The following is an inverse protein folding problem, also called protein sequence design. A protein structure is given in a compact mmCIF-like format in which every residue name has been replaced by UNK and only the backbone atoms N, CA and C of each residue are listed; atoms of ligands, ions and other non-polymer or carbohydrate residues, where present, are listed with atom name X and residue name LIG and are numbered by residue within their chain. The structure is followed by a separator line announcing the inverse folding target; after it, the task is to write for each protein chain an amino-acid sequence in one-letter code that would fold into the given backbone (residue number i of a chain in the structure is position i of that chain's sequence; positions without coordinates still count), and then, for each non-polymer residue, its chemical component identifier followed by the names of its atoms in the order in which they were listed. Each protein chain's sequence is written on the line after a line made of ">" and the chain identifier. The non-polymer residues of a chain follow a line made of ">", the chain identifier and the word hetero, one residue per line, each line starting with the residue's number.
data_IF_898842928904
#
_entry.id   IF_898842928904
#
_cell.length_a   1.000
_cell.length_b   1.000
_cell.length_c   1.000
_cell.angle_alpha   90.00
_cell.angle_beta   90.00
_cell.angle_gamma   90.00
#
_symmetry.space_group_name_H-M   'P 1'
#
loop_
_entity.id
_entity.type
_entity.pdbx_description
1 polymer ?
#
# COMPACT_ATOMS: atom_id res chain seq x y z
N UNK A 1 4.93 -19.59 -7.00
CA UNK A 1 6.77 -19.36 -6.15
C UNK A 1 6.42 -17.95 -5.69
N UNK A 2 6.14 -17.94 -4.34
CA UNK A 2 6.01 -17.04 -3.84
C UNK A 2 6.16 -15.90 -3.62
N UNK A 3 6.48 -14.68 -4.44
CA UNK A 3 6.66 -13.41 -4.54
C UNK A 3 7.45 -12.66 -2.96
N UNK A 4 8.66 -12.50 -3.11
CA UNK A 4 9.28 -12.10 -1.94
C UNK A 4 9.27 -10.94 -2.80
N UNK A 5 8.90 -9.52 -1.45
CA UNK A 5 9.28 -7.85 -2.02
C UNK A 5 10.33 -7.81 -1.05
N UNK A 6 10.84 -6.66 -1.28
CA UNK A 6 12.38 -5.74 -0.33
C UNK A 6 13.02 -6.96 -0.22
N UNK A 7 14.20 -7.52 0.50
CA UNK A 7 15.63 -7.88 0.70
C UNK A 7 16.54 -6.70 -0.06
N UNK A 8 17.81 -7.36 0.59
CA UNK A 8 18.52 -6.10 0.57
C UNK A 8 18.75 -4.88 1.28
N UNK A 9 18.25 -3.49 0.95
CA UNK A 9 17.97 -2.45 1.35
C UNK A 9 17.17 -2.47 1.94
N UNK A 10 16.07 -3.40 2.35
CA UNK A 10 14.59 -3.18 2.78
C UNK A 10 14.41 -4.83 3.31
N UNK A 11 13.62 -4.30 4.93
CA UNK A 11 13.12 -5.83 5.34
C UNK A 11 12.21 -6.11 4.34
N UNK A 12 12.35 -7.87 4.32
CA UNK A 12 11.71 -8.88 3.73
C UNK A 12 9.93 -8.90 3.77
N UNK A 13 9.20 -9.35 2.93
CA UNK A 13 8.13 -9.62 3.06
C UNK A 13 7.19 -10.12 1.95
N UNK A 14 6.56 -10.91 2.22
CA UNK A 14 5.53 -11.32 1.23
C UNK A 14 3.88 -11.24 1.45
N UNK A 15 3.41 -11.12 -0.10
CA UNK A 15 1.33 -10.87 0.28
C UNK A 15 1.05 -12.06 0.94
N UNK A 16 0.08 -12.22 1.70
CA UNK A 16 -0.59 -13.27 2.04
C UNK A 16 -1.78 -13.30 0.82
N UNK A 17 -2.11 -14.77 0.13
CA UNK A 17 -3.08 -15.32 -0.51
C UNK A 17 -4.69 -14.94 -0.09
N UNK A 18 -4.80 -14.60 0.95
CA UNK A 18 -6.20 -14.59 1.50
C UNK A 18 -6.21 -13.70 2.40
N UNK A 19 -5.16 -13.10 3.13
CA UNK A 19 -5.99 -11.82 3.45
C UNK A 19 -5.14 -10.37 3.01
N UNK A 20 -4.27 -10.34 1.72
CA UNK A 20 -3.68 -9.84 1.05
C UNK A 20 -2.89 -8.60 1.56
N UNK A 21 -2.51 -9.23 3.13
CA UNK A 21 -1.76 -8.50 4.14
C UNK A 21 -0.28 -8.62 3.61
N UNK A 22 1.02 -8.10 3.90
CA UNK A 22 2.03 -8.20 3.89
C UNK A 22 2.17 -8.29 5.59
N UNK A 23 3.25 -10.05 4.98
CA UNK A 23 3.52 -11.01 6.29
C UNK A 23 5.57 -10.51 6.28
N UNK A 24 6.13 -10.05 7.43
CA UNK A 24 7.42 -9.84 7.14
C UNK A 24 8.13 -11.04 7.48
N UNK A 25 8.95 -11.35 6.39
CA UNK A 25 9.81 -12.75 6.88
C UNK A 25 10.89 -12.77 8.14
N UNK A 26 10.87 -11.67 8.70
CA UNK A 26 11.59 -11.90 9.90
C UNK A 26 11.01 -10.22 10.67
N UNK A 27 10.73 -10.32 11.76
CA UNK A 27 9.59 -9.25 12.40
C UNK A 27 11.15 -8.81 13.37
N UNK A 28 12.33 -9.49 13.66
CA UNK A 28 13.66 -9.25 14.44
C UNK A 28 14.59 -7.97 13.11
N UNK A 29 15.01 -8.58 12.34
CA UNK A 29 15.50 -7.38 11.05
C UNK A 29 14.66 -6.63 11.19
N UNK A 30 13.78 -6.61 10.68
CA UNK A 30 12.70 -5.29 10.82
C UNK A 30 12.58 -4.15 11.88
N UNK A 31 12.84 -4.88 12.80
CA UNK A 31 13.46 -3.45 14.21
C UNK A 31 14.33 -3.60 13.93
N UNK A 32 15.60 -4.12 13.69
CA UNK A 32 16.92 -3.53 13.45
C UNK A 32 17.13 -2.57 12.62
N UNK A 33 16.44 -2.89 11.58
CA UNK A 33 16.26 -1.72 9.99
C UNK A 33 15.42 -0.39 10.79
N UNK A 34 14.88 -0.54 11.38
CA UNK A 34 13.95 0.73 11.65
C UNK A 34 14.35 1.56 13.06
N UNK A 35 15.28 1.09 13.64
CA UNK A 35 16.45 1.50 14.34
C UNK A 35 17.17 1.93 14.14
N UNK A 36 17.61 1.97 12.95
CA UNK A 36 18.80 2.65 12.36
C UNK A 36 18.52 3.71 11.16
N UNK A 37 16.89 3.47 10.84
CA UNK A 37 16.31 4.31 9.55
C UNK A 37 14.80 5.20 10.28
N UNK A 38 14.83 5.36 11.37
CA UNK A 38 13.33 5.76 12.31
C UNK A 38 12.36 7.03 11.25
N UNK A 39 13.31 7.49 10.71
CA UNK A 39 12.74 8.77 9.48
C UNK A 39 12.70 8.08 8.09
N UNK A 40 12.97 7.45 8.09
CA UNK A 40 12.90 6.78 6.89
C UNK A 40 11.36 7.21 5.98
N UNK A 41 11.38 7.52 4.85
CA UNK A 41 9.71 7.58 4.51
C UNK A 41 8.98 6.12 4.30
N UNK A 42 9.87 4.91 4.00
CA UNK A 42 9.17 3.88 4.23
C UNK A 42 8.86 2.79 5.09
N UNK A 43 9.92 3.65 6.46
CA UNK A 43 9.61 2.91 7.93
C UNK A 43 7.95 2.56 8.20
N UNK A 44 6.77 3.97 7.71
CA UNK A 44 5.69 3.95 8.31
C UNK A 44 4.88 2.54 7.27
N UNK A 45 5.39 2.23 6.57
CA UNK A 45 4.90 0.63 6.15
C UNK A 45 5.65 -0.53 7.13
N UNK A 46 6.58 -0.53 7.33
CA UNK A 46 7.05 -1.65 8.55
C UNK A 46 6.88 -1.28 9.74
N UNK A 47 6.24 -0.27 10.43
CA UNK A 47 5.77 -0.25 11.52
C UNK A 47 4.17 -0.37 11.68
N UNK A 48 3.81 -0.56 10.59
CA UNK A 48 2.33 -0.96 10.38
C UNK A 48 1.89 -2.51 10.06
N UNK A 49 3.55 -3.12 9.24
CA UNK A 49 3.41 -4.97 9.62
C UNK A 49 3.76 -5.54 10.14
N UNK A 50 4.12 -4.80 11.09
CA UNK A 50 4.47 -4.72 12.79
C UNK A 50 3.50 -5.01 13.58
N UNK A 51 2.55 -4.12 13.23
CA UNK A 51 1.59 -4.18 13.84
C UNK A 51 1.33 -3.05 14.72
N UNK A 52 2.55 -2.40 14.82
CA UNK A 52 2.79 -0.87 15.77
C UNK A 52 1.74 -0.05 15.00
N UNK A 53 0.76 0.56 14.86
CA UNK A 53 -0.17 0.92 14.23
C UNK A 53 0.10 2.68 14.86
N UNK A 54 -0.16 3.07 15.37
CA UNK A 54 0.31 4.04 16.52
C UNK A 54 1.31 4.81 15.72
N UNK A 55 2.26 3.99 16.32
CA UNK A 55 3.75 4.38 15.79
C UNK A 55 3.79 4.65 14.45
N UNK A 56 3.34 3.75 13.89
CA UNK A 56 2.83 4.15 12.18
C UNK A 56 2.42 5.57 11.61
N UNK A 57 1.16 5.90 12.43
CA UNK A 57 0.37 6.81 12.57
C UNK A 57 1.47 8.14 12.69
N UNK A 58 1.80 8.34 13.89
CA UNK A 58 3.17 8.89 14.22
C UNK A 58 4.26 9.53 12.99
N UNK A 59 4.82 8.50 12.85
CA UNK A 59 5.78 8.30 11.90
C UNK A 59 5.04 9.13 10.05
N UNK A 60 4.10 8.46 9.76
CA UNK A 60 3.17 8.94 8.55
C UNK A 60 2.86 10.07 8.53
N UNK A 61 1.93 10.90 9.34
CA UNK A 61 2.09 12.20 9.81
C UNK A 61 3.22 13.28 9.73
N UNK A 62 4.09 12.74 10.32
CA UNK A 62 5.23 13.52 10.59
C UNK A 62 5.85 13.68 8.99
N UNK A 63 6.12 12.44 8.09
CA UNK A 63 6.93 12.11 6.59
C UNK A 63 6.19 13.07 6.20
N UNK A 64 4.58 13.17 6.18
CA UNK A 64 3.72 13.90 5.43
C UNK A 64 3.79 15.56 5.34
N UNK A 65 3.81 15.69 6.90
CA UNK A 65 4.00 17.27 7.15
C UNK A 65 5.50 18.02 7.11
N UNK A 66 6.49 17.12 6.38
CA UNK A 66 7.32 17.30 6.08
C UNK A 66 7.48 17.62 4.63
N UNK A 67 6.74 17.29 4.05
CA UNK A 67 6.74 17.29 2.56
C UNK A 67 5.56 18.68 1.51
N UNK A 68 5.96 19.32 0.96
CA UNK A 68 4.77 20.02 0.12
C UNK A 68 3.83 19.11 -0.68
N UNK A 69 2.26 20.01 -0.02
CA UNK A 69 1.06 19.29 -0.35
C UNK A 69 0.95 19.34 -2.09
N UNK A 70 0.93 18.46 -3.10
CA UNK A 70 0.49 18.45 -4.48
C UNK A 70 1.87 18.08 -4.82
N UNK A 71 2.76 17.41 -4.29
CA UNK A 71 4.20 17.29 -5.00
C UNK A 71 4.01 15.44 -5.44
N UNK A 72 4.68 15.06 -5.92
CA UNK A 72 4.74 13.13 -6.26
C UNK A 72 5.36 13.48 -4.50
N UNK A 73 6.07 13.47 -4.08
CA UNK A 73 6.93 13.49 -3.22
C UNK A 73 5.36 13.14 -1.84
N UNK A 74 4.61 14.27 -2.15
CA UNK A 74 3.91 14.07 -0.85
C UNK A 74 2.87 13.02 -1.27
N UNK A 75 2.55 13.14 -1.95
CA UNK A 75 1.45 11.77 -2.77
C UNK A 75 1.75 10.55 -2.21
N UNK A 76 3.20 9.85 -2.61
CA UNK A 76 3.67 8.87 -1.93
C UNK A 76 3.72 8.71 -0.35
N UNK A 77 3.77 10.07 0.00
CA UNK A 77 3.63 9.85 1.86
C UNK A 77 2.33 9.66 2.38
N UNK A 78 1.38 10.53 1.49
CA UNK A 78 -0.07 9.99 1.45
C UNK A 78 -0.67 8.66 1.09
N UNK A 79 0.06 8.12 0.11
CA UNK A 79 -0.71 6.53 -0.15
C UNK A 79 -0.15 5.77 0.87
N UNK A 80 1.05 6.10 1.91
CA UNK A 80 1.51 5.06 3.02
C UNK A 80 0.74 5.41 4.10
N UNK A 81 0.14 6.76 4.35
CA UNK A 81 0.18 7.17 5.49
C UNK A 81 -2.21 6.46 5.34
N UNK A 82 -2.11 6.59 4.27
CA UNK A 82 -3.35 6.07 3.95
C UNK A 82 -3.85 4.72 4.02
N UNK A 83 -2.99 4.03 4.14
CA UNK A 83 -2.64 2.79 4.36
C UNK A 83 -2.46 2.02 6.21
N UNK A 84 -2.08 3.65 6.43
CA UNK A 84 -2.04 3.16 7.98
C UNK A 84 -3.59 3.13 8.42
N UNK A 85 -4.56 4.10 8.12
CA UNK A 85 -5.67 4.37 8.47
C UNK A 85 -6.26 2.90 7.92
N UNK A 86 -6.29 2.59 6.87
CA UNK A 86 -6.75 1.01 6.34
C UNK A 86 -6.87 0.22 7.33
N UNK A 87 -5.25 -0.07 7.88
CA UNK A 87 -5.03 -1.01 8.73
C UNK A 87 -6.17 -0.74 9.93
N UNK A 88 -6.36 0.40 10.73
CA UNK A 88 -6.94 1.26 11.29
C UNK A 88 -8.30 0.96 11.49
N UNK A 89 -9.11 0.56 10.33
CA UNK A 89 -10.37 0.72 9.86
C UNK A 89 -10.90 1.90 9.59
N UNK A 90 -10.13 2.94 9.18
CA UNK A 90 -10.41 4.36 9.40
C UNK A 90 -10.50 4.87 7.83
N UNK A 91 -11.24 3.60 7.12
CA UNK A 91 -11.74 3.91 5.46
C UNK A 91 -12.00 5.30 5.21
N UNK A 92 -12.80 6.09 5.84
CA UNK A 92 -12.83 6.91 5.07
C UNK A 92 -11.66 8.38 5.18
N UNK A 93 -11.03 8.16 5.70
CA UNK A 93 -9.63 8.84 6.27
C UNK A 93 -8.50 8.50 4.75
N UNK A 94 -8.80 6.96 4.82
CA UNK A 94 -7.22 6.29 4.17
C UNK A 94 -8.06 6.95 2.22
N UNK A 95 -9.51 6.83 2.13
CA UNK A 95 -9.70 7.32 0.93
C UNK A 95 -9.86 8.67 0.11
N UNK A 96 -9.99 9.73 1.07
CA UNK A 96 -9.31 11.06 1.21
C UNK A 96 -8.10 11.20 1.15
N UNK A 97 -7.26 10.58 1.88
CA UNK A 97 -5.80 10.63 1.63
C UNK A 97 -5.34 9.87 0.41
N UNK A 98 -6.35 8.86 -0.02
CA UNK A 98 -6.04 8.49 -1.81
C UNK A 98 -6.31 9.66 -2.60
N UNK A 99 -7.20 10.16 -2.36
CA UNK A 99 -8.01 11.06 -3.30
C UNK A 99 -6.80 12.30 -3.90
N UNK A 100 -6.21 12.99 -2.40
CA UNK A 100 -5.53 13.55 -2.39
C UNK A 100 -3.96 13.15 -3.16
N UNK A 101 -3.80 11.94 -2.91
CA UNK A 101 -2.14 11.51 -3.33
C UNK A 101 -2.20 11.95 -5.33
N UNK A 102 -3.76 10.82 -5.37
CA UNK A 102 -4.23 10.97 -6.78
C UNK A 102 -3.87 11.90 -7.79
N UNK A 103 -4.79 12.95 -6.88
CA UNK A 103 -4.66 14.81 -7.51
C UNK A 103 -2.82 15.07 -7.67
N UNK A 104 -2.02 15.13 -6.52
CA UNK A 104 -0.49 15.20 -6.42
C UNK A 104 0.21 14.43 -7.52
N UNK A 105 -0.15 12.81 -7.95
CA UNK A 105 0.71 12.56 -9.14
C UNK A 105 0.22 12.83 -10.55
N UNK A 106 -1.59 13.71 -10.94
CA UNK A 106 -1.89 14.22 -11.54
C UNK A 106 -1.95 12.95 -13.17
N UNK A 107 -1.33 13.35 -14.36
CA UNK A 107 -1.30 12.04 -15.21
C UNK A 107 -0.54 11.15 -14.76
N UNK A 108 0.92 10.87 -14.12
CA UNK A 108 1.25 9.81 -13.72
C UNK A 108 0.54 8.59 -14.13
N UNK A 109 0.50 7.81 -14.70
CA UNK A 109 -0.18 6.51 -14.92
C UNK A 109 0.52 5.48 -13.82
N UNK A 110 1.63 5.12 -13.96
CA UNK A 110 2.20 4.09 -12.77
C UNK A 110 2.07 5.03 -11.55
N UNK A 111 1.90 6.01 -11.07
CA UNK A 111 1.59 6.96 -9.54
C UNK A 111 -0.01 5.86 -9.87
N UNK A 112 -1.00 6.49 -10.30
CA UNK A 112 -2.44 6.26 -10.54
C UNK A 112 -2.44 5.18 -10.26
N UNK A 113 -1.76 3.85 -11.06
CA UNK A 113 -1.92 2.19 -10.62
C UNK A 113 -1.49 2.36 -9.26
N UNK A 114 -0.58 3.22 -8.45
CA UNK A 114 0.06 2.53 -7.35
C UNK A 114 -1.33 3.21 -6.34
N UNK A 115 -2.26 4.27 -6.76
CA UNK A 115 -3.06 4.55 -5.51
C UNK A 115 -4.59 3.69 -5.89
N UNK A 116 -4.70 3.21 -6.71
CA UNK A 116 -5.50 2.11 -7.33
C UNK A 116 -5.63 0.83 -6.36
N UNK A 117 -4.12 0.57 -6.30
CA UNK A 117 -3.71 -0.48 -6.08
C UNK A 117 -4.11 -0.43 -4.20
N UNK A 118 -3.61 0.25 -4.20
CA UNK A 118 -3.86 0.51 -1.87
C UNK A 118 -5.64 1.04 -2.12
N UNK A 119 -6.40 1.76 -2.93
CA UNK A 119 -7.84 1.67 -2.52
C UNK A 119 -8.65 0.36 -3.01
N UNK A 120 -8.17 -0.53 -4.13
CA UNK A 120 -8.88 -1.65 -4.08
C UNK A 120 -8.39 -2.72 -2.54
N UNK A 121 -7.55 -2.31 -1.79
CA UNK A 121 -7.80 -3.08 -0.61
C UNK A 121 -7.93 -2.57 0.37
N UNK A 122 -7.95 -1.37 0.40
CA UNK A 122 -9.27 -0.37 1.60
C UNK A 122 -10.71 -0.94 1.52
N UNK A 123 -11.11 -0.92 -0.23
CA UNK A 123 -12.48 -0.95 -0.25
C UNK A 123 -12.92 -2.84 -0.09
N UNK A 124 -11.69 -3.50 -0.50
CA UNK A 124 -12.50 -4.70 -0.33
C UNK A 124 -12.16 -5.37 1.37
N UNK A 125 -11.54 -4.84 2.15
CA UNK A 125 -11.81 -4.60 3.41
C UNK A 125 -13.07 -3.88 4.24
N UNK A 126 -13.30 -3.25 3.69
CA UNK A 126 -14.53 -2.05 3.90
C UNK A 126 -15.85 -3.49 3.50
N UNK A 127 -15.30 -3.87 2.71
CA UNK A 127 -16.84 -4.96 2.76
C UNK A 127 -17.62 -4.50 1.02
N UNK A 128 -16.38 -3.73 0.23
CA UNK A 128 -17.53 -3.29 -1.27
C UNK A 128 -16.26 -3.82 -2.40
N UNK A 129 -16.23 -5.79 -2.39
CA UNK A 129 -15.97 -5.84 -3.69
C UNK A 129 -15.67 -6.09 -4.83
N UNK A 130 -17.25 -5.54 -5.16
CA UNK A 130 -17.18 -5.06 -6.72
C UNK A 130 -16.33 -3.54 -6.99
N UNK A 131 -16.72 -2.73 -6.21
CA UNK A 131 -15.78 -1.54 -6.16
C UNK A 131 -14.03 -1.89 -6.11
N UNK A 132 -13.75 -2.83 -5.47
CA UNK A 132 -12.78 -2.93 -5.04
C UNK A 132 -11.66 -4.09 -6.45
N UNK A 133 -12.78 -4.86 -6.80
CA UNK A 133 -12.54 -5.29 -8.31
C UNK A 133 -12.54 -4.10 -9.65
N UNK A 134 -12.92 -3.21 -9.42
CA UNK A 134 -12.77 -2.56 -9.96
C UNK A 134 -11.81 -1.55 -10.55
N UNK A 135 -11.16 -1.01 -8.99
CA UNK A 135 -9.77 -0.28 -8.83
C UNK A 135 -8.64 -1.37 -9.24
N UNK A 136 -9.00 -2.73 -8.85
CA UNK A 136 -8.08 -3.81 -9.12
C UNK A 136 -7.97 -4.38 -10.33
N UNK A 137 -8.47 -4.11 -11.39
CA UNK A 137 -8.54 -4.14 -12.58
C UNK A 137 -8.05 -2.88 -13.71
N UNK A 138 -8.45 -1.90 -12.85
CA UNK A 138 -7.46 -0.73 -13.48
C UNK A 138 -6.36 -0.20 -13.26
N UNK A 139 -6.44 -0.66 -11.78
CA UNK A 139 -4.11 -0.59 -11.54
C UNK A 139 -3.80 -1.66 -12.59
N UNK A 140 -4.61 -2.76 -12.65
CA UNK A 140 -3.56 -4.25 -13.74
C UNK A 140 -3.52 -3.13 -15.00
N UNK A 141 -4.44 -3.08 -15.27
CA UNK A 141 -4.41 -2.27 -16.88
C UNK A 141 -3.45 -1.12 -17.58
N UNK A 142 -2.72 -0.33 -16.14
CA UNK A 142 -1.77 0.53 -15.92
C UNK A 142 -0.70 -0.29 -16.42
N UNK A 143 -0.28 -1.31 -15.14
CA UNK A 143 0.76 -1.43 -15.09
C UNK A 143 1.26 -3.02 -16.26
N UNK A 144 0.28 -3.17 -17.00
CA UNK A 144 0.33 -4.47 -17.63
C UNK A 144 1.17 -4.39 -18.80
N UNK A 145 2.75 -4.82 -19.11
CA UNK A 145 3.30 -4.66 -20.08
C UNK A 145 4.20 -3.08 -19.61
N UNK A 146 4.21 -2.94 -18.86
CA UNK A 146 4.65 -1.53 -18.24
C UNK A 146 5.43 -1.72 -16.72
N UNK A 147 4.57 -1.77 -15.82
CA UNK A 147 5.60 -2.16 -14.38
C UNK A 147 6.91 -3.72 -14.37
N UNK A 148 6.99 -3.20 -13.15
CA UNK A 148 8.00 -4.33 -13.10
C UNK A 148 6.62 -5.20 -12.57
N UNK A 149 7.56 -7.16 -12.76
CA UNK A 149 6.08 -8.02 -13.06
C UNK A 149 6.09 -8.32 -11.71
N UNK A 150 6.64 -7.97 -10.55
CA UNK A 150 6.67 -8.17 -9.06
C UNK A 150 5.25 -7.29 -9.01
N UNK A 151 4.77 -6.02 -9.59
CA UNK A 151 3.83 -5.18 -9.20
C UNK A 151 2.90 -5.75 -10.07
N UNK A 152 2.91 -6.08 -11.16
CA UNK A 152 1.49 -6.79 -11.76
C UNK A 152 1.23 -8.23 -11.04
N UNK A 153 2.25 -9.02 -10.74
CA UNK A 153 1.94 -10.49 -10.01
C UNK A 153 0.74 -9.87 -8.38
N UNK A 154 1.57 -8.56 -7.58
CA UNK A 154 0.82 -8.68 -6.45
C UNK A 154 -0.79 -7.29 -7.23
N UNK A 155 -0.89 -7.17 -7.78
CA UNK A 155 -2.29 -6.61 -8.53
C UNK A 155 -3.13 -7.96 -8.85
N UNK A 156 -2.58 -8.97 -9.71
CA UNK A 156 -3.35 -10.29 -10.24
C UNK A 156 -3.41 -10.88 -8.52
N UNK A 157 -3.08 -11.06 -8.05
CA UNK A 157 -3.65 -11.67 -6.67
C UNK A 157 -4.10 -10.99 -5.53
N UNK A 158 -4.06 -9.46 -5.80
CA UNK A 158 -5.28 -8.89 -4.84
C UNK A 158 -6.73 -8.94 -5.95
N UNK A 159 -6.50 -8.58 -7.28
CA UNK A 159 -7.37 -9.30 -7.92
C UNK A 159 -8.33 -10.71 -7.94
N UNK A 160 -7.88 -12.05 -8.24
CA UNK A 160 -8.08 -13.04 -7.86
C UNK A 160 -8.69 -13.48 -6.58
N UNK A 161 -8.10 -12.60 -5.29
CA UNK A 161 -8.91 -13.02 -4.15
C UNK A 161 -10.01 -12.21 -4.41
N UNK A 162 -10.27 -11.12 -4.61
CA UNK A 162 -11.70 -10.23 -4.43
C UNK A 162 -12.84 -11.45 -5.50
N UNK A 163 -12.18 -11.38 -6.60
CA UNK A 163 -13.22 -12.30 -7.50
C UNK A 163 -13.33 -13.31 -6.88
N UNK A 164 -12.84 -14.07 -6.05
CA UNK A 164 -12.98 -15.61 -4.90
C UNK A 164 -14.31 -15.11 -4.45
N UNK A 165 -14.31 -13.54 -3.55
CA UNK A 165 -15.29 -13.16 -2.89
C UNK A 165 -16.82 -12.76 -3.12
N UNK A 166 -16.31 -12.44 -4.67
CA UNK A 166 -17.50 -12.20 -5.28
C UNK A 166 -18.14 -13.59 -6.19
N UNK A 167 -17.50 -14.82 -6.37
CA UNK A 167 -17.85 -15.99 -6.37
C UNK A 167 -19.23 -16.34 -5.76
N UNK A 168 -20.61 -16.90 -6.50
CA UNK A 168 -21.63 -17.43 -5.52
C UNK A 168 -21.45 -19.01 -4.75
#
# INVERSE_FOLDING_TARGET
>A
MIQVFGGGAYPAYVIDDETLREELLSTEDTREWLEETPDAPDAVSFWRMLGELDRALEVGERVLASREEGTPGWGAAAVRLAHVHHWREEYAAAHALLDRAEAAFGEDQAMRAFVLQHRAKALFDEGRPEEAAGAAREALALREGRADPALVGSTRQTLVRILRDLAP
#
